data_IF_484709170118
#
_entry.id   IF_484709170118
#
_cell.length_a   1.000
_cell.length_b   1.000
_cell.length_c   1.000
_cell.angle_alpha   90.00
_cell.angle_beta   90.00
_cell.angle_gamma   90.00
#
_symmetry.space_group_name_H-M   'P 1'
#
loop_
_entity.id
_entity.type
_entity.pdbx_description
1 polymer ?
#
# COMPACT_ATOMS: atom_id res chain seq x y z
N UNK A 1 -11.00 -30.52 11.66
CA UNK A 1 -9.60 -30.16 11.26
C UNK A 1 -9.22 -29.84 10.36
N UNK A 2 -9.01 -28.28 9.86
CA UNK A 2 -8.23 -28.09 8.56
C UNK A 2 -7.06 -28.37 8.82
N UNK A 3 -6.41 -29.20 7.81
CA UNK A 3 -4.91 -29.83 7.53
C UNK A 3 -4.56 -28.47 6.77
N UNK A 4 -3.37 -27.55 7.72
CA UNK A 4 -3.19 -26.43 6.60
C UNK A 4 -1.81 -26.99 6.42
N UNK A 5 -1.77 -27.38 5.18
CA UNK A 5 -1.04 -28.19 4.45
C UNK A 5 0.69 -27.12 3.98
N UNK A 6 1.06 -26.46 4.83
CA UNK A 6 2.38 -25.21 4.64
C UNK A 6 3.70 -25.86 4.39
N UNK A 7 3.37 -27.01 3.78
CA UNK A 7 4.65 -27.80 3.16
C UNK A 7 4.91 -27.33 1.90
N UNK A 8 6.38 -27.37 1.62
CA UNK A 8 7.00 -26.72 0.19
C UNK A 8 6.34 -27.12 -1.10
N UNK A 9 5.88 -28.91 -0.84
CA UNK A 9 5.27 -29.27 -2.53
C UNK A 9 3.69 -28.45 -2.75
N UNK A 10 2.81 -28.23 -1.69
CA UNK A 10 1.65 -27.65 -1.44
C UNK A 10 2.25 -26.57 -1.98
N UNK A 11 3.11 -25.12 -1.05
CA UNK A 11 3.51 -23.98 -2.36
C UNK A 11 3.43 -24.08 -3.47
N UNK A 12 4.43 -24.96 -3.87
CA UNK A 12 5.31 -25.03 -5.33
C UNK A 12 3.86 -25.68 -6.31
N UNK A 13 3.41 -26.43 -5.90
CA UNK A 13 2.01 -26.79 -6.49
C UNK A 13 0.87 -25.38 -6.95
N UNK A 14 0.54 -25.04 -5.95
CA UNK A 14 0.04 -23.19 -6.10
C UNK A 14 0.80 -22.19 -6.88
N UNK A 15 2.01 -22.22 -6.74
CA UNK A 15 2.80 -21.52 -7.75
C UNK A 15 2.51 -21.99 -9.19
N UNK A 16 2.69 -23.07 -9.46
CA UNK A 16 2.07 -23.48 -10.69
C UNK A 16 0.73 -23.37 -11.18
N UNK A 17 -0.03 -23.79 -10.38
CA UNK A 17 -1.43 -23.41 -10.86
C UNK A 17 -1.64 -21.45 -11.28
N UNK A 18 -0.78 -20.78 -10.11
CA UNK A 18 -0.92 -19.00 -10.44
C UNK A 18 -0.28 -19.11 -11.63
N UNK A 19 0.55 -19.18 -12.30
CA UNK A 19 1.35 -19.03 -13.83
C UNK A 19 0.68 -20.52 -14.86
N UNK A 20 -0.06 -21.23 -14.24
CA UNK A 20 -0.77 -22.00 -15.53
C UNK A 20 0.14 -22.99 -16.03
N UNK A 21 0.87 -23.56 -15.19
CA UNK A 21 2.44 -24.55 -15.74
C UNK A 21 2.27 -25.64 -14.79
N UNK A 22 2.55 -26.99 -15.87
CA UNK A 22 2.39 -28.08 -15.07
C UNK A 22 3.94 -28.72 -14.72
N UNK A 23 4.96 -28.00 -15.68
CA UNK A 23 6.24 -28.46 -15.40
C UNK A 23 7.15 -27.72 -14.69
N UNK A 24 7.77 -28.28 -13.65
CA UNK A 24 9.11 -27.55 -12.60
C UNK A 24 10.33 -26.94 -13.70
N UNK A 25 10.17 -27.34 -15.06
CA UNK A 25 11.06 -26.40 -15.59
C UNK A 25 10.19 -24.92 -16.30
N UNK A 26 8.90 -25.35 -16.53
CA UNK A 26 8.52 -24.35 -16.91
C UNK A 26 8.02 -23.15 -15.98
N UNK A 27 7.32 -23.79 -14.35
CA UNK A 27 8.19 -22.70 -13.52
C UNK A 27 9.24 -22.16 -13.40
N UNK A 28 10.43 -22.86 -13.70
CA UNK A 28 11.74 -22.18 -13.26
C UNK A 28 12.07 -21.25 -14.36
N UNK A 29 11.58 -21.34 -15.56
CA UNK A 29 11.77 -20.66 -16.47
C UNK A 29 10.57 -19.43 -16.21
N UNK A 30 9.49 -19.31 -15.65
CA UNK A 30 8.29 -18.39 -15.67
C UNK A 30 8.83 -17.41 -14.36
N UNK A 31 9.94 -18.03 -13.30
CA UNK A 31 10.56 -17.48 -12.25
C UNK A 31 12.22 -17.09 -12.41
N UNK A 32 12.33 -17.20 -13.64
CA UNK A 32 14.30 -17.13 -13.76
C UNK A 32 15.24 -17.27 -12.77
N UNK A 33 14.60 -18.72 -12.44
CA UNK A 33 15.54 -19.56 -12.03
C UNK A 33 16.01 -20.65 -12.61
N UNK A 34 17.42 -21.63 -11.83
CA UNK A 34 17.53 -22.75 -12.40
C UNK A 34 16.62 -23.96 -12.06
N UNK A 35 16.25 -24.58 -13.01
CA UNK A 35 15.28 -26.13 -12.11
C UNK A 35 16.17 -27.14 -11.02
N UNK A 36 16.90 -26.65 -10.85
CA UNK A 36 18.28 -27.25 -9.92
C UNK A 36 17.56 -26.44 -8.66
N UNK A 37 17.38 -25.54 -8.44
CA UNK A 37 16.78 -24.93 -7.20
C UNK A 37 15.62 -25.32 -6.71
N UNK A 38 14.58 -25.42 -7.87
CA UNK A 38 13.21 -26.05 -7.22
C UNK A 38 13.38 -27.35 -6.98
N UNK A 39 14.14 -28.36 -6.93
CA UNK A 39 14.54 -29.50 -6.67
C UNK A 39 15.31 -29.17 -5.19
N UNK A 40 16.35 -28.78 -5.06
CA UNK A 40 16.69 -27.78 -3.45
C UNK A 40 15.71 -28.04 -2.44
N UNK A 41 14.83 -26.67 -3.01
CA UNK A 41 13.75 -26.31 -2.25
C UNK A 41 13.13 -27.52 -1.81
N UNK A 42 12.41 -28.34 -2.62
CA UNK A 42 12.08 -29.73 -2.32
C UNK A 42 12.27 -30.59 -1.44
N UNK A 43 14.03 -30.89 -1.60
CA UNK A 43 14.62 -31.33 -1.01
C UNK A 43 14.90 -30.91 0.59
N UNK A 44 15.08 -29.61 0.31
CA UNK A 44 15.44 -29.14 1.88
C UNK A 44 13.88 -28.68 2.69
N UNK A 45 12.95 -28.91 2.06
CA UNK A 45 11.43 -28.31 2.41
C UNK A 45 11.76 -26.85 2.67
N UNK A 46 12.52 -25.82 1.92
CA UNK A 46 12.36 -24.73 2.27
C UNK A 46 11.56 -24.02 1.30
N UNK A 47 10.28 -23.07 1.96
CA UNK A 47 9.88 -22.40 0.98
C UNK A 47 10.67 -21.20 0.56
N UNK A 48 10.50 -20.61 -0.53
CA UNK A 48 11.03 -19.34 -1.21
C UNK A 48 10.03 -17.97 -1.11
N UNK A 49 9.71 -17.60 0.41
CA UNK A 49 9.15 -16.75 0.71
C UNK A 49 9.30 -15.31 0.15
N UNK A 50 10.31 -15.08 -0.52
CA UNK A 50 10.56 -13.98 -0.89
C UNK A 50 9.99 -13.84 -2.38
N UNK A 51 9.90 -15.25 -3.50
CA UNK A 51 9.38 -15.13 -4.42
C UNK A 51 7.76 -15.50 -4.42
N UNK A 52 7.48 -15.96 -3.26
CA UNK A 52 5.90 -16.32 -2.98
C UNK A 52 5.81 -14.80 -3.37
N UNK A 53 6.22 -13.82 -2.13
CA UNK A 53 5.76 -12.54 -2.34
C UNK A 53 5.59 -11.69 -3.73
N UNK A 54 6.55 -12.10 -4.84
CA UNK A 54 6.75 -11.29 -5.70
C UNK A 54 5.77 -11.99 -6.71
N UNK A 55 5.60 -13.24 -7.10
CA UNK A 55 4.82 -14.02 -7.55
C UNK A 55 3.26 -13.23 -7.09
N UNK A 56 2.71 -13.34 -5.83
CA UNK A 56 1.78 -12.84 -5.50
C UNK A 56 1.28 -11.22 -5.83
N UNK A 57 2.34 -10.59 -6.23
CA UNK A 57 2.24 -8.94 -6.54
C UNK A 57 2.02 -9.14 -7.87
N UNK A 58 2.81 -10.08 -9.05
CA UNK A 58 2.99 -9.69 -10.55
C UNK A 58 1.67 -10.41 -10.66
N UNK A 59 1.00 -11.34 -10.04
CA UNK A 59 0.32 -12.15 -10.77
C UNK A 59 -1.14 -11.40 -9.80
N UNK A 60 -0.85 -10.67 -8.82
CA UNK A 60 -2.30 -9.85 -8.47
C UNK A 60 -2.91 -11.15 -7.58
N UNK A 61 -2.11 -12.42 -6.99
CA UNK A 61 -2.50 -13.41 -5.96
C UNK A 61 -2.33 -13.38 -5.15
N UNK A 62 -3.73 -13.49 -4.17
CA UNK A 62 -3.28 -13.61 -2.61
C UNK A 62 -1.91 -14.50 -2.09
N UNK A 63 -1.49 -13.29 -0.95
CA UNK A 63 -0.15 -14.22 -0.54
C UNK A 63 -0.79 -15.56 0.39
N UNK A 64 -1.57 -15.31 1.29
CA UNK A 64 -2.43 -16.06 2.01
C UNK A 64 -2.80 -17.74 1.46
N UNK A 65 -3.17 -17.24 0.10
CA UNK A 65 -3.72 -18.66 -0.78
C UNK A 65 -2.85 -19.07 -1.10
N UNK A 66 -1.55 -18.78 -1.38
CA UNK A 66 -0.16 -18.87 -2.06
C UNK A 66 0.49 -19.75 -0.87
N UNK A 67 0.35 -19.23 0.31
CA UNK A 67 0.78 -19.72 1.63
C UNK A 67 0.60 -21.10 2.18
N UNK A 68 -0.76 -20.79 3.05
CA UNK A 68 -1.72 -21.38 3.67
C UNK A 68 -2.84 -22.23 2.66
N UNK A 69 -2.96 -21.47 1.48
CA UNK A 69 -4.16 -22.43 0.84
C UNK A 69 -5.53 -21.81 1.22
N UNK A 70 -5.65 -20.74 1.89
CA UNK A 70 -6.55 -19.83 2.65
C UNK A 70 -7.14 -18.81 1.86
N UNK A 71 -8.55 -18.86 1.86
CA UNK A 71 -9.46 -17.83 0.69
C UNK A 71 -9.20 -18.12 -0.51
N UNK A 72 -9.39 -16.93 -1.29
CA UNK A 72 -9.58 -16.77 -2.64
C UNK A 72 -7.96 -16.59 -3.63
N UNK A 73 -8.16 -17.29 -4.57
CA UNK A 73 -6.86 -17.18 -5.59
C UNK A 73 -6.33 -16.18 -5.78
N UNK A 74 -6.91 -15.16 -6.27
CA UNK A 74 -7.11 -13.81 -6.72
C UNK A 74 -7.23 -12.97 -6.11
N UNK A 75 -6.66 -12.11 -5.76
CA UNK A 75 -7.41 -11.05 -4.66
C UNK A 75 -8.72 -10.45 -5.62
N UNK A 76 -9.74 -10.73 -4.86
CA UNK A 76 -10.75 -9.90 -5.22
C UNK A 76 -10.81 -8.42 -6.09
N UNK A 77 -10.45 -8.53 -7.21
CA UNK A 77 -10.77 -7.07 -7.99
C UNK A 77 -12.02 -6.18 -7.95
N UNK A 78 -11.93 -5.40 -6.31
CA UNK A 78 -12.21 -4.43 -6.04
C UNK A 78 -11.57 -2.95 -6.79
N UNK A 79 -12.32 -3.12 -7.88
CA UNK A 79 -11.67 -1.65 -8.93
C UNK A 79 -12.37 -0.86 -7.74
N UNK A 80 -10.98 0.09 -7.11
CA UNK A 80 -11.35 1.02 -6.21
C UNK A 80 -10.90 0.23 -4.78
N UNK A 81 -9.54 -0.18 -4.52
CA UNK A 81 -8.96 0.60 -3.09
C UNK A 81 -6.98 -0.41 -2.97
N UNK A 82 -6.27 0.50 -2.67
CA UNK A 82 -4.96 0.11 -2.59
C UNK A 82 -4.85 0.06 -0.99
N UNK A 83 -5.51 -0.91 0.11
CA UNK A 83 -5.30 -0.19 1.33
C UNK A 83 -4.86 -2.17 1.62
N UNK A 84 -3.75 -2.81 2.49
CA UNK A 84 -3.03 -2.48 3.29
C UNK A 84 -1.76 -3.04 3.40
N UNK A 85 -0.47 -3.17 3.93
CA UNK A 85 -0.08 -2.40 5.06
C UNK A 85 1.36 -2.11 5.14
N UNK A 86 1.63 -0.84 4.24
CA UNK A 86 3.59 -0.66 4.87
C UNK A 86 2.99 1.24 4.23
N UNK A 87 2.77 1.99 4.89
CA UNK A 87 2.89 3.44 4.78
C UNK A 87 2.30 4.18 3.16
N UNK A 88 0.76 4.11 3.48
CA UNK A 88 -0.28 5.31 3.23
C UNK A 88 -1.66 4.70 2.72
N UNK A 89 -1.94 5.50 3.90
CA UNK A 89 -3.32 5.48 3.55
C UNK A 89 -3.83 6.04 2.13
N UNK A 90 -4.63 6.18 1.64
CA UNK A 90 -5.22 6.89 0.72
C UNK A 90 -5.64 8.38 1.94
N UNK A 91 -5.07 9.32 0.65
CA UNK A 91 -5.06 10.63 1.58
C UNK A 91 -6.51 11.30 1.18
N UNK A 92 -7.28 10.19 1.41
CA UNK A 92 -9.02 10.36 1.02
C UNK A 92 -9.38 11.57 2.07
N UNK A 93 -9.88 12.85 1.83
CA UNK A 93 -9.55 13.93 2.62
C UNK A 93 -10.97 13.13 3.93
N UNK A 94 -12.02 12.05 3.54
CA UNK A 94 -13.07 11.95 4.12
C UNK A 94 -12.28 10.99 4.88
N UNK A 95 -11.56 10.25 5.14
CA UNK A 95 -10.57 8.84 5.61
C UNK A 95 -10.02 9.93 6.78
N UNK A 96 -9.23 10.83 6.81
CA UNK A 96 -8.38 11.70 7.22
C UNK A 96 -10.01 12.43 7.89
N UNK A 97 -10.90 12.53 7.43
CA UNK A 97 -12.04 13.44 8.70
C UNK A 97 -12.34 12.69 9.66
N UNK A 98 -12.53 11.12 9.47
CA UNK A 98 -13.27 10.22 9.85
C UNK A 98 -12.58 9.90 11.24
N UNK A 99 -11.24 9.85 11.14
CA UNK A 99 -9.91 9.39 11.81
C UNK A 99 -9.79 10.67 13.00
N UNK A 100 -9.83 11.99 12.45
CA UNK A 100 -9.80 13.53 13.31
C UNK A 100 -10.99 13.23 14.01
N UNK A 101 -12.11 12.99 13.80
CA UNK A 101 -13.36 13.27 14.51
C UNK A 101 -13.52 12.29 16.01
N UNK A 102 -12.67 11.08 15.81
CA UNK A 102 -12.71 10.22 16.64
C UNK A 102 -11.80 10.23 17.33
N UNK A 103 -10.72 11.03 17.28
CA UNK A 103 -9.67 11.08 18.24
C UNK A 103 -10.26 12.43 19.15
N UNK A 104 -10.92 13.28 18.11
CA UNK A 104 -11.07 14.57 18.89
C UNK A 104 -12.60 14.38 19.83
N UNK A 105 -13.34 13.56 19.57
CA UNK A 105 -14.42 12.72 20.27
C UNK A 105 -13.45 12.18 22.15
N UNK A 106 -12.62 11.90 22.10
CA UNK A 106 -11.42 11.95 23.68
C UNK A 106 -11.09 12.63 24.02
N UNK A 107 -10.80 14.12 23.30
CA UNK A 107 -10.22 15.51 23.89
C UNK A 107 -10.55 16.10 25.27
N UNK A 108 -9.87 16.22 26.03
CA UNK A 108 -11.42 17.66 27.18
C UNK A 108 -11.41 18.81 25.97
N UNK A 109 -12.17 19.70 26.46
CA UNK A 109 -12.84 20.82 25.93
C UNK A 109 -11.70 21.99 25.73
N UNK A 110 -10.75 22.17 27.12
CA UNK A 110 -10.23 23.12 26.96
C UNK A 110 -8.83 22.86 25.55
N UNK A 111 -8.70 21.60 25.82
CA UNK A 111 -7.31 21.07 24.54
C UNK A 111 -7.77 21.73 23.13
N UNK A 112 -9.62 21.34 23.25
CA UNK A 112 -9.53 21.26 21.95
C UNK A 112 -10.25 22.81 21.07
N UNK A 113 -10.12 24.08 22.36
CA UNK A 113 -10.74 25.17 22.00
C UNK A 113 -8.76 25.55 21.81
N UNK A 114 -8.24 25.11 22.17
CA UNK A 114 -6.61 25.73 22.04
C UNK A 114 -6.22 25.37 20.94
N UNK A 115 -6.64 24.18 20.15
CA UNK A 115 -6.16 23.80 19.19
C UNK A 115 -6.65 24.43 17.93
N UNK A 116 -7.58 24.53 18.32
CA UNK A 116 -9.14 25.35 17.43
C UNK A 116 -8.11 26.48 16.80
N UNK A 117 -8.28 27.73 18.51
CA UNK A 117 -7.39 28.87 18.02
C UNK A 117 -5.91 29.39 17.28
N UNK A 118 -5.35 27.65 17.71
CA UNK A 118 -4.03 27.79 17.00
C UNK A 118 -4.29 27.54 15.17
N UNK A 119 -5.30 26.91 15.22
CA UNK A 119 -5.59 26.46 13.30
C UNK A 119 -5.93 27.81 12.88
N UNK A 120 -6.86 28.51 13.37
CA UNK A 120 -7.88 29.37 13.07
C UNK A 120 -6.31 30.67 12.83
N UNK A 121 -5.62 30.42 13.93
CA UNK A 121 -4.31 31.95 13.65
C UNK A 121 -3.04 31.12 12.40
N UNK A 122 -2.88 30.20 12.35
CA UNK A 122 -2.14 29.68 11.15
C UNK A 122 -2.58 29.40 9.97
N UNK A 123 -4.27 29.43 10.05
CA UNK A 123 -4.83 29.72 8.95
C UNK A 123 -5.10 31.70 8.24
N UNK A 124 -5.11 32.23 9.42
CA UNK A 124 -5.11 33.72 8.71
C UNK A 124 -3.88 34.30 8.45
N UNK A 125 -2.77 33.49 9.16
CA UNK A 125 -1.29 34.56 8.51
C UNK A 125 -1.18 33.16 7.07
N UNK A 126 -1.55 32.36 6.71
CA UNK A 126 -1.25 32.19 5.38
C UNK A 126 -2.47 33.01 4.36
N UNK A 127 -3.85 33.30 4.86
CA UNK A 127 -4.01 34.43 4.03
C UNK A 127 -3.33 35.26 3.62
N UNK A 128 -2.97 36.01 4.73
CA UNK A 128 -1.88 37.51 4.61
C UNK A 128 -1.10 37.43 3.72
N UNK A 129 0.04 36.45 4.05
CA UNK A 129 1.01 35.79 2.99
C UNK A 129 0.62 35.65 1.34
N UNK A 130 -0.22 35.03 1.83
CA UNK A 130 -1.02 35.00 0.30
C UNK A 130 -1.31 36.57 -0.47
N UNK A 131 -2.34 37.52 -0.13
CA UNK A 131 -2.17 38.87 0.44
C UNK A 131 -0.95 39.16 -0.74
N UNK A 132 -0.35 39.35 0.31
CA UNK A 132 1.33 40.24 0.40
C UNK A 132 2.02 39.90 -0.91
N UNK A 133 1.81 38.43 -1.62
CA UNK A 133 2.51 37.54 -2.16
C UNK A 133 1.80 38.61 -3.72
N UNK A 134 0.59 38.54 -3.50
CA UNK A 134 -0.58 39.40 -4.52
C UNK A 134 -0.03 40.81 -4.73
N UNK A 135 0.29 41.56 -3.48
CA UNK A 135 0.04 42.49 -3.84
C UNK A 135 1.41 43.34 -3.74
N UNK A 136 2.65 42.53 -3.52
CA UNK A 136 4.01 42.49 -4.36
C UNK A 136 4.34 42.51 -5.62
N UNK A 137 3.59 41.16 -6.57
CA UNK A 137 3.68 40.81 -7.50
C UNK A 137 2.51 41.84 -8.39
N UNK A 138 2.12 43.07 -7.97
CA UNK A 138 1.30 44.24 -8.09
C UNK A 138 2.32 45.22 -8.72
N UNK A 139 2.40 45.46 -7.11
CA UNK A 139 3.55 46.21 -7.62
C UNK A 139 5.04 46.65 -7.95
N UNK A 140 5.08 45.12 -8.42
CA UNK A 140 6.73 44.65 -9.10
C UNK A 140 6.09 44.98 -10.50
N UNK A 141 5.16 44.86 -11.31
CA UNK A 141 4.58 45.07 -12.64
C UNK A 141 4.27 46.09 -13.31
N UNK A 142 3.82 47.24 -12.11
CA UNK A 142 3.43 48.80 -12.01
C UNK A 142 4.32 49.19 -12.56
N UNK A 143 5.64 48.90 -11.48
CA UNK A 143 6.95 49.87 -11.54
C UNK A 143 7.63 49.49 -12.86
N UNK A 144 7.63 48.12 -13.86
CA UNK A 144 8.45 47.77 -14.70
C UNK A 144 7.41 48.69 -16.06
N UNK A 145 6.41 48.92 -15.87
CA UNK A 145 5.16 49.67 -16.78
C UNK A 145 5.40 51.16 -17.11
N UNK A 146 6.77 51.60 -15.50
CA UNK A 146 6.72 52.91 -15.89
C UNK A 146 8.55 53.60 -16.48
N UNK A 147 8.81 52.21 -16.85
CA UNK A 147 10.31 52.90 -17.32
C UNK A 147 10.20 52.65 -18.77
#
# INVERSE_FOLDING_TARGET
>A
MIQHDTGVKAVLSRMKQLFGVEKDAELARALDISPQTLSSWRQRSAVPYALCVDCAKSQGASLDWLLYGEGEMMRESTINTPEAKTGSAPRSRESLKARLIETLEGLATDDLEDLLNDATKRQRLRELEKRFEHLQSHFFETTQRAV
#
